data_IF_985676069194
#
_entry.id   IF_985676069194
#
_cell.length_a   1.000
_cell.length_b   1.000
_cell.length_c   1.000
_cell.angle_alpha   90.00
_cell.angle_beta   90.00
_cell.angle_gamma   90.00
#
_symmetry.space_group_name_H-M   'P 1'
#
loop_
_entity.id
_entity.type
_entity.pdbx_description
1 polymer ?
#
# COMPACT_ATOMS: atom_id res chain seq x y z
N UNK A 1 -21.21 0.25 11.63
CA UNK A 1 -20.59 1.78 11.03
C UNK A 1 -20.79 1.69 9.72
N UNK A 2 -19.27 0.94 9.07
CA UNK A 2 -18.88 0.87 7.78
C UNK A 2 -19.97 -0.32 6.75
N UNK A 3 -20.68 -1.54 7.71
CA UNK A 3 -20.86 -2.38 7.16
C UNK A 3 -23.00 -1.93 6.54
N UNK A 4 -22.70 -0.88 7.70
CA UNK A 4 -24.31 -0.24 7.44
C UNK A 4 -23.84 1.07 6.01
N UNK A 5 -23.06 1.88 6.46
CA UNK A 5 -22.93 2.89 5.12
C UNK A 5 -22.44 1.73 3.59
N UNK A 6 -21.46 0.85 3.68
CA UNK A 6 -21.88 -0.03 2.26
C UNK A 6 -23.26 -0.26 1.93
N UNK A 7 -24.25 -0.87 2.50
CA UNK A 7 -25.18 -1.30 2.81
C UNK A 7 -26.32 -0.52 1.96
N UNK A 8 -26.59 1.22 2.39
CA UNK A 8 -26.98 2.54 1.94
C UNK A 8 -26.76 2.80 0.62
N UNK A 9 -25.15 2.26 0.19
CA UNK A 9 -24.52 2.61 -1.43
C UNK A 9 -24.95 1.59 -2.23
N UNK A 10 -25.31 0.24 -1.80
CA UNK A 10 -25.39 -0.83 -2.34
C UNK A 10 -23.95 -2.21 -2.16
N UNK A 11 -23.27 -1.69 -1.65
CA UNK A 11 -21.79 -2.09 -1.73
C UNK A 11 -21.77 -3.12 -0.63
N UNK A 12 -21.37 -4.79 -0.96
CA UNK A 12 -20.56 -5.03 0.98
C UNK A 12 -19.13 -4.65 0.81
N UNK A 13 -19.66 -3.64 1.90
CA UNK A 13 -18.50 -3.34 2.23
C UNK A 13 -17.93 -3.57 3.78
N UNK A 14 -16.39 -4.02 3.82
CA UNK A 14 -15.85 -4.46 4.94
C UNK A 14 -14.64 -3.35 5.45
N UNK A 15 -14.50 -3.38 6.88
CA UNK A 15 -13.55 -2.70 7.39
C UNK A 15 -12.16 -2.31 7.19
N UNK A 16 -11.70 -3.85 6.28
CA UNK A 16 -10.73 -3.86 6.02
C UNK A 16 -10.15 -3.39 4.36
N UNK A 17 -11.55 -3.31 3.49
CA UNK A 17 -11.44 -2.87 2.50
C UNK A 17 -10.89 -1.28 2.42
N UNK A 18 -11.94 -0.26 3.49
CA UNK A 18 -11.19 1.27 4.04
C UNK A 18 -9.86 0.91 3.85
N UNK A 19 -9.55 0.03 4.99
CA UNK A 19 -7.84 -0.10 5.45
C UNK A 19 -7.30 0.02 3.95
N UNK A 20 -7.50 -1.28 3.12
CA UNK A 20 -6.48 -1.30 1.72
C UNK A 20 -6.56 -0.75 0.79
N UNK A 21 -7.80 0.39 0.66
CA UNK A 21 -7.85 1.40 -0.09
C UNK A 21 -6.91 2.61 0.36
N UNK A 22 -6.66 2.79 1.73
CA UNK A 22 -6.06 3.85 2.27
C UNK A 22 -4.65 3.71 1.94
N UNK A 23 -3.99 2.55 1.98
CA UNK A 23 -2.47 2.27 1.88
C UNK A 23 -2.07 2.12 0.34
N UNK A 24 -3.31 1.38 -0.33
CA UNK A 24 -3.29 1.81 -1.95
C UNK A 24 -3.03 2.98 -2.25
N UNK A 25 -4.07 3.43 -1.85
CA UNK A 25 -4.27 5.10 -2.46
C UNK A 25 -2.73 5.97 -1.94
N UNK A 26 -2.39 5.77 -0.64
CA UNK A 26 -1.09 6.65 -0.31
C UNK A 26 0.11 5.79 -0.80
N UNK A 27 0.74 4.83 -1.20
CA UNK A 27 1.45 4.14 -1.99
C UNK A 27 1.55 4.71 -3.36
N UNK A 28 0.24 4.72 -4.16
CA UNK A 28 0.49 5.43 -5.37
C UNK A 28 0.61 6.56 -5.19
N UNK A 29 0.39 7.12 -4.25
CA UNK A 29 1.09 8.78 -4.12
C UNK A 29 2.26 9.20 -3.63
N UNK A 30 2.82 8.00 -3.74
CA UNK A 30 4.75 7.99 -3.63
C UNK A 30 4.93 8.19 -2.29
N UNK A 31 3.69 7.93 -1.33
CA UNK A 31 4.40 7.61 -0.01
C UNK A 31 5.17 6.85 0.73
N UNK A 32 5.97 6.89 1.31
CA UNK A 32 7.41 6.15 1.73
C UNK A 32 6.44 4.93 2.29
N UNK A 33 7.29 3.84 2.00
CA UNK A 33 6.64 2.61 2.63
C UNK A 33 6.57 2.09 4.22
N UNK A 34 7.86 2.81 4.53
CA UNK A 34 7.65 3.10 6.51
C UNK A 34 6.19 3.49 6.34
N UNK A 35 5.30 4.78 6.33
CA UNK A 35 4.88 5.79 6.74
C UNK A 35 3.45 4.85 6.37
N UNK A 36 3.24 4.02 5.01
CA UNK A 36 2.51 3.47 5.41
C UNK A 36 2.39 1.90 5.98
N UNK A 37 3.61 1.43 6.17
CA UNK A 37 3.94 0.29 7.05
C UNK A 37 3.12 0.26 8.68
N UNK A 38 3.62 1.18 8.88
CA UNK A 38 3.58 2.14 10.51
C UNK A 38 2.30 3.08 11.28
N UNK A 39 2.26 3.70 10.17
CA UNK A 39 1.21 4.53 10.78
C UNK A 39 -0.65 4.52 9.97
N UNK A 40 -0.54 3.49 8.55
CA UNK A 40 -1.72 3.66 8.07
C UNK A 40 -1.63 2.26 8.40
N UNK A 41 -1.27 1.39 8.05
CA UNK A 41 -1.03 -0.49 8.15
C UNK A 41 -0.93 -1.09 10.03
N UNK A 42 -0.19 -0.24 10.56
CA UNK A 42 0.12 -0.28 11.79
C UNK A 42 0.77 -1.90 11.90
N UNK A 43 2.02 -2.25 10.60
CA UNK A 43 2.43 -3.36 11.28
C UNK A 43 3.20 -3.39 12.07
N UNK A 44 3.69 -4.67 13.07
CA UNK A 44 4.96 -5.00 14.05
C UNK A 44 6.03 -5.12 12.73
N UNK A 45 6.10 -5.22 11.51
CA UNK A 45 7.19 -5.61 10.64
C UNK A 45 7.00 -5.42 9.52
N UNK A 46 8.19 -4.37 8.63
CA UNK A 46 7.70 -3.95 7.50
C UNK A 46 7.87 -5.24 6.46
N UNK A 47 8.25 -6.22 6.41
CA UNK A 47 8.45 -7.26 5.72
C UNK A 47 6.67 -7.91 5.17
N UNK A 48 6.04 -7.54 6.11
CA UNK A 48 4.33 -7.62 6.00
C UNK A 48 4.09 -6.82 5.09
N UNK A 49 4.41 -5.49 5.31
CA UNK A 49 4.35 -4.41 3.62
C UNK A 49 4.66 -4.75 2.34
N UNK A 50 6.43 -4.85 2.54
CA UNK A 50 7.03 -5.37 1.63
C UNK A 50 6.00 -6.74 0.46
N UNK A 51 5.59 -7.51 1.53
CA UNK A 51 5.42 -8.71 0.67
C UNK A 51 4.03 -8.52 -0.64
N UNK A 52 3.75 -7.34 -0.38
CA UNK A 52 2.70 -6.38 -1.28
C UNK A 52 3.37 -5.67 -2.55
N UNK A 53 4.56 -5.34 -2.37
CA UNK A 53 5.25 -4.68 -3.16
C UNK A 53 5.53 -6.16 -4.21
N UNK A 54 6.21 -5.70 -5.53
CA UNK A 54 6.41 -6.97 -6.68
C UNK A 54 7.95 -7.05 -6.85
N UNK A 55 8.24 -8.02 -7.26
CA UNK A 55 10.00 -8.28 -7.41
C UNK A 55 10.68 -7.04 -8.26
N UNK A 56 11.18 -6.41 -7.59
CA UNK A 56 11.82 -5.64 -8.92
C UNK A 56 13.07 -6.43 -9.78
N UNK A 57 12.61 -6.51 -11.47
CA UNK A 57 13.77 -7.44 -11.80
C UNK A 57 15.06 -6.00 -12.14
N UNK A 58 15.76 -7.42 -12.54
CA UNK A 58 17.38 -6.94 -12.77
C UNK A 58 17.35 -5.70 -13.42
N UNK A 59 16.73 -5.87 -14.41
CA UNK A 59 17.36 -5.25 -15.70
C UNK A 59 16.24 -3.34 -15.56
N UNK A 60 15.13 -3.02 -14.11
CA UNK A 60 14.26 -2.31 -13.72
C UNK A 60 15.35 -1.79 -12.34
N UNK A 61 16.24 -2.78 -12.00
CA UNK A 61 16.84 -1.99 -10.51
C UNK A 61 17.76 -1.86 -11.13
N UNK A 62 18.95 -1.98 -12.52
CA UNK A 62 19.73 -1.26 -13.08
C UNK A 62 19.38 -0.03 -13.58
N UNK A 63 18.21 0.17 -14.13
CA UNK A 63 17.57 1.68 -14.48
C UNK A 63 17.51 2.31 -13.07
N UNK A 64 17.29 2.10 -12.18
CA UNK A 64 16.67 2.92 -11.03
C UNK A 64 18.34 3.40 -10.38
N UNK A 65 19.32 2.08 -10.28
CA UNK A 65 20.61 2.65 -10.36
C UNK A 65 20.87 4.02 -10.85
N UNK A 66 21.10 4.15 -12.23
CA UNK A 66 21.60 4.74 -13.34
C UNK A 66 20.92 5.60 -13.24
N UNK A 67 19.23 6.32 -13.13
CA UNK A 67 18.70 7.04 -12.86
C UNK A 67 18.68 8.00 -10.93
N UNK A 68 19.74 6.90 -10.59
CA UNK A 68 19.74 8.24 -9.06
C UNK A 68 21.09 8.03 -8.94
N UNK A 69 22.01 7.58 -9.74
CA UNK A 69 23.91 7.80 -9.67
C UNK A 69 24.55 8.52 -11.03
N UNK A 70 23.38 8.71 -12.23
CA UNK A 70 23.76 9.01 -13.43
C UNK A 70 23.29 11.04 -13.04
#
# INVERSE_FOLDING_TARGET
MVKKAGQLVGIELKRHDLKRHAATYASQSGTPIEIVSKVILRHADLSTTQRYHGKVNDAEAIRWIETLYG
#
